data_IF_015734703620
#
_entry.id   IF_015734703620
#
_cell.length_a   1.000
_cell.length_b   1.000
_cell.length_c   1.000
_cell.angle_alpha   90.00
_cell.angle_beta   90.00
_cell.angle_gamma   90.00
#
_symmetry.space_group_name_H-M   'P 1'
#
loop_
_entity.id
_entity.type
_entity.pdbx_description
1 polymer ?
#
# COMPACT_ATOMS: atom_id res chain seq x y z
N UNK A 1 3.48 9.58 -24.57
CA UNK A 1 2.12 9.38 -23.55
C UNK A 1 2.70 8.89 -22.46
N UNK A 2 2.21 9.42 -21.00
CA UNK A 2 2.75 8.97 -19.89
C UNK A 2 2.33 8.40 -19.11
N UNK A 3 2.62 7.24 -18.00
CA UNK A 3 1.93 6.69 -16.98
C UNK A 3 2.49 6.60 -15.71
N UNK A 4 1.66 6.81 -14.76
CA UNK A 4 2.52 6.89 -13.57
C UNK A 4 2.11 6.00 -12.81
N UNK A 5 2.68 4.94 -11.70
CA UNK A 5 1.74 3.83 -10.72
C UNK A 5 3.37 3.64 -9.57
N UNK A 6 2.47 3.54 -8.31
CA UNK A 6 3.13 2.95 -6.94
C UNK A 6 3.92 1.52 -7.27
N UNK A 7 3.11 0.88 -7.97
CA UNK A 7 3.51 -0.61 -8.71
C UNK A 7 3.18 -0.80 -10.05
N UNK A 8 4.73 -1.41 -10.04
CA UNK A 8 4.66 -2.44 -11.82
C UNK A 8 4.13 -3.78 -11.99
N UNK A 9 3.57 -4.52 -11.77
CA UNK A 9 3.73 -6.33 -12.17
C UNK A 9 2.91 -6.26 -13.68
N UNK A 10 3.55 -7.49 -13.26
CA UNK A 10 3.43 -7.80 -15.29
C UNK A 10 2.15 -7.53 -15.68
N UNK A 11 1.08 -7.30 -15.17
CA UNK A 11 0.05 -7.15 -16.06
C UNK A 11 -0.22 -6.09 -16.71
N UNK A 12 0.57 -4.88 -15.89
CA UNK A 12 0.98 -3.65 -16.39
C UNK A 12 2.28 -3.57 -17.48
N UNK A 13 2.83 -4.13 -17.33
CA UNK A 13 3.38 -4.09 -18.51
C UNK A 13 2.86 -4.67 -20.14
N UNK A 14 2.18 -5.10 -19.82
CA UNK A 14 1.34 -5.33 -20.97
C UNK A 14 0.60 -3.96 -21.46
N UNK A 15 -0.24 -3.50 -20.91
CA UNK A 15 -1.07 -2.23 -20.84
C UNK A 15 0.63 -1.21 -21.29
N UNK A 16 1.25 -1.08 -20.75
CA UNK A 16 2.11 0.00 -21.09
C UNK A 16 2.96 -0.16 -22.32
N UNK A 17 2.80 -1.50 -23.10
CA UNK A 17 3.69 -1.93 -24.55
C UNK A 17 2.78 -1.25 -25.11
N UNK A 18 1.15 -1.95 -24.94
CA UNK A 18 0.02 -1.51 -26.19
C UNK A 18 -0.16 -0.20 -26.17
N UNK A 19 -0.05 0.54 -25.49
CA UNK A 19 -0.84 1.84 -25.10
C UNK A 19 0.68 3.50 -25.67
N UNK A 20 1.93 2.84 -25.04
CA UNK A 20 2.70 3.52 -25.05
C UNK A 20 3.91 3.84 -26.25
N UNK A 21 4.57 4.62 -26.69
CA UNK A 21 5.54 4.72 -27.88
C UNK A 21 6.26 4.02 -27.53
N UNK A 22 6.67 3.51 -28.94
CA UNK A 22 7.85 2.24 -29.12
C UNK A 22 9.13 1.79 -28.11
N UNK A 23 9.45 2.80 -27.58
CA UNK A 23 10.88 3.45 -26.77
C UNK A 23 10.75 4.34 -25.83
N UNK A 24 9.58 3.91 -24.64
CA UNK A 24 9.44 4.88 -23.22
C UNK A 24 10.83 4.45 -22.53
N UNK A 25 10.83 5.31 -21.52
CA UNK A 25 11.72 5.52 -20.67
C UNK A 25 10.83 5.24 -19.47
N UNK A 26 11.28 4.30 -18.66
CA UNK A 26 10.95 4.18 -17.36
C UNK A 26 11.74 4.26 -16.16
N UNK A 27 11.30 5.20 -15.29
CA UNK A 27 12.00 5.74 -14.32
C UNK A 27 11.25 5.16 -12.72
N UNK A 28 11.97 4.77 -12.21
CA UNK A 28 11.63 3.88 -10.72
C UNK A 28 12.27 4.51 -9.57
N UNK A 29 11.56 5.00 -8.35
CA UNK A 29 12.00 5.59 -7.24
C UNK A 29 11.65 4.62 -5.98
N UNK A 30 13.09 3.96 -5.12
CA UNK A 30 12.47 3.66 -4.67
C UNK A 30 13.16 1.85 -4.96
N UNK A 31 12.55 0.55 -4.58
CA UNK A 31 12.92 -0.65 -4.28
C UNK A 31 12.28 -0.47 -6.33
N UNK A 32 13.05 -1.67 -7.20
CA UNK A 32 12.58 -2.39 -8.32
C UNK A 32 11.05 -3.22 -7.84
N UNK A 33 11.20 -3.62 -7.37
CA UNK A 33 10.15 -5.02 -5.96
C UNK A 33 9.25 -4.22 -5.61
N UNK A 34 8.15 -4.74 -5.36
CA UNK A 34 7.19 -4.37 -4.70
C UNK A 34 7.71 -3.90 -3.07
N UNK A 35 7.74 -3.06 -2.77
CA UNK A 35 7.80 -2.12 -1.89
C UNK A 35 6.32 -1.09 -1.45
N UNK A 36 6.52 -1.19 0.03
CA UNK A 36 5.57 -0.39 0.97
C UNK A 36 6.22 0.70 1.05
N UNK A 37 5.48 1.83 1.39
CA UNK A 37 6.57 3.48 1.65
C UNK A 37 7.08 2.90 3.42
N UNK A 38 8.26 2.96 3.26
CA UNK A 38 9.09 3.10 4.84
C UNK A 38 8.80 3.56 6.11
N UNK A 39 7.81 4.83 5.81
CA UNK A 39 7.56 5.74 6.93
C UNK A 39 5.89 5.07 7.37
N UNK A 40 5.31 3.92 6.35
CA UNK A 40 4.13 3.47 7.17
C UNK A 40 4.76 2.34 8.19
N UNK A 41 4.31 2.11 9.22
CA UNK A 41 4.23 1.08 10.14
C UNK A 41 3.34 0.27 10.21
N UNK A 42 3.91 -1.51 9.61
CA UNK A 42 3.07 -2.54 9.30
C UNK A 42 2.98 -3.48 9.89
N UNK A 43 1.74 -3.72 10.78
CA UNK A 43 1.60 -4.66 11.83
C UNK A 43 0.66 -5.95 11.19
N UNK A 44 0.97 -6.63 11.24
CA UNK A 44 0.03 -8.03 10.83
C UNK A 44 -0.17 -8.81 12.25
N UNK A 45 -1.64 -9.17 11.79
CA UNK A 45 -2.02 -9.72 13.39
C UNK A 45 -3.08 -11.16 12.89
N UNK A 46 -2.66 -12.28 13.18
CA UNK A 46 -3.50 -13.67 12.71
C UNK A 46 -4.48 -14.05 13.59
N UNK A 47 -5.61 -13.71 13.09
CA UNK A 47 -6.60 -13.58 13.98
C UNK A 47 -7.91 -15.32 13.48
N UNK A 48 -8.68 -15.68 14.67
CA UNK A 48 -9.46 -16.45 13.99
C UNK A 48 -10.93 -15.57 13.42
N UNK A 49 -11.26 -15.89 12.63
CA UNK A 49 -12.60 -15.57 11.76
C UNK A 49 -13.63 -14.51 12.44
N UNK A 50 -13.95 -15.15 13.87
CA UNK A 50 -14.92 -14.89 14.71
C UNK A 50 -14.40 -13.60 15.45
N UNK A 51 -13.04 -13.48 15.88
CA UNK A 51 -12.45 -12.25 16.49
C UNK A 51 -12.27 -10.84 15.72
N UNK A 52 -12.37 -10.78 14.53
CA UNK A 52 -12.06 -10.02 13.35
C UNK A 52 -13.13 -9.01 14.22
N UNK A 53 -14.45 -9.17 14.75
CA UNK A 53 -15.39 -7.09 14.76
C UNK A 53 -14.64 -7.06 16.51
N UNK A 54 -14.59 -7.75 17.25
CA UNK A 54 -14.03 -7.76 18.36
C UNK A 54 -12.96 -6.65 18.91
N UNK A 55 -11.78 -7.39 17.52
CA UNK A 55 -10.35 -6.97 17.66
C UNK A 55 -10.73 -5.58 17.16
N UNK A 56 -11.55 -5.16 15.92
CA UNK A 56 -11.50 -4.02 15.02
C UNK A 56 -12.34 -2.78 16.33
N UNK A 57 -13.20 -3.58 17.13
CA UNK A 57 -13.80 -2.48 18.08
C UNK A 57 -12.71 -1.99 18.90
N UNK A 58 -12.08 -2.58 19.56
CA UNK A 58 -10.89 -2.50 20.47
C UNK A 58 -9.66 -1.46 19.75
N UNK A 59 -9.22 -1.84 18.44
CA UNK A 59 -8.44 -0.95 17.78
C UNK A 59 -9.12 0.08 17.35
N UNK A 60 -10.53 0.68 17.27
CA UNK A 60 -11.05 1.81 17.15
C UNK A 60 -11.41 2.54 18.58
N UNK A 61 -11.45 1.98 19.48
CA UNK A 61 -11.57 2.49 20.42
C UNK A 61 -9.76 3.20 21.35
N UNK A 62 -8.96 2.60 21.11
CA UNK A 62 -8.04 2.51 21.17
C UNK A 62 -7.18 3.73 20.35
N UNK A 63 -7.50 3.90 19.39
CA UNK A 63 -7.17 5.08 18.16
C UNK A 63 -7.96 6.72 18.75
N UNK A 64 -9.26 6.30 18.85
CA UNK A 64 -9.80 7.47 19.76
C UNK A 64 -9.27 7.94 20.63
N UNK A 65 -8.98 7.14 21.43
CA UNK A 65 -8.14 7.59 22.84
C UNK A 65 -6.54 8.29 22.41
N UNK A 66 -6.12 7.68 21.66
CA UNK A 66 -4.45 7.90 20.83
C UNK A 66 -4.44 9.54 20.59
N UNK A 67 -6.18 9.95 19.83
CA UNK A 67 -5.73 10.82 18.53
C UNK A 67 -6.26 11.78 20.12
N UNK A 68 -6.85 11.40 20.85
CA UNK A 68 -7.34 12.70 21.88
C UNK A 68 -6.12 13.11 23.09
N UNK A 69 -4.92 12.16 23.21
CA UNK A 69 -3.96 12.68 23.87
C UNK A 69 -2.57 13.16 23.03
N UNK A 70 -3.12 13.52 21.86
CA UNK A 70 -2.03 14.13 20.81
C UNK A 70 -0.89 12.70 20.93
N UNK A 71 -0.92 11.44 21.20
CA UNK A 71 -0.07 10.51 20.90
C UNK A 71 0.14 10.41 19.20
N UNK A 72 -0.99 10.53 18.13
CA UNK A 72 -0.84 10.51 16.91
C UNK A 72 -1.09 11.83 16.13
#
# INVERSE_FOLDING_TARGET
MLMFSATWPVAIHRLAQEYMDPNPVKVVIGSEDLAANHDVMQIVEVLDNRARYERLTAFKISLHWLNRIGSI
#
